data_IF_232804906075
#
_entry.id   IF_232804906075
#
_cell.length_a   1.000
_cell.length_b   1.000
_cell.length_c   1.000
_cell.angle_alpha   90.00
_cell.angle_beta   90.00
_cell.angle_gamma   90.00
#
_symmetry.space_group_name_H-M   'P 1'
#
loop_
_entity.id
_entity.type
_entity.pdbx_description
1 polymer ?
#
# COMPACT_ATOMS: atom_id res chain seq x y z
N UNK A 1 1.41 30.14 -6.53
CA UNK A 1 2.29 29.24 -6.10
C UNK A 1 2.39 27.98 -6.98
N UNK A 2 3.12 28.03 -7.90
CA UNK A 2 2.91 26.98 -9.12
C UNK A 2 2.45 25.23 -8.61
N UNK A 3 1.71 24.48 -8.62
CA UNK A 3 1.72 23.37 -8.24
C UNK A 3 2.22 22.28 -9.41
N UNK A 4 3.88 22.45 -9.22
CA UNK A 4 4.15 21.78 -10.66
C UNK A 4 4.36 20.17 -10.95
N UNK A 5 3.35 19.26 -11.42
CA UNK A 5 3.93 18.13 -11.72
C UNK A 5 4.59 18.30 -12.83
N UNK A 6 5.70 18.04 -12.88
CA UNK A 6 6.21 17.64 -14.50
C UNK A 6 6.36 16.04 -14.43
N UNK A 7 5.94 15.57 -15.79
CA UNK A 7 5.89 14.36 -16.43
C UNK A 7 7.55 14.48 -17.27
N UNK A 8 8.58 13.35 -17.09
CA UNK A 8 9.48 13.51 -17.65
C UNK A 8 9.57 12.33 -18.72
N UNK A 9 9.52 11.01 -18.58
CA UNK A 9 9.35 10.15 -19.04
C UNK A 9 8.10 9.16 -18.94
N UNK A 10 7.50 9.27 -20.39
CA UNK A 10 6.08 8.08 -20.31
C UNK A 10 6.16 6.58 -20.56
N UNK A 11 6.60 5.64 -19.69
CA UNK A 11 6.80 4.25 -20.06
C UNK A 11 7.98 3.93 -19.53
N UNK A 12 8.01 2.01 -19.32
CA UNK A 12 9.25 1.61 -19.33
C UNK A 12 10.45 1.93 -20.41
N UNK A 13 10.32 1.80 -21.38
CA UNK A 13 11.35 1.60 -22.07
C UNK A 13 11.96 3.24 -22.22
N UNK A 14 11.22 3.88 -22.47
CA UNK A 14 11.39 5.36 -22.07
C UNK A 14 11.98 5.80 -20.99
N UNK A 15 11.89 5.33 -20.21
CA UNK A 15 12.79 5.80 -18.80
C UNK A 15 14.21 4.61 -18.85
N UNK A 16 14.12 3.60 -19.42
CA UNK A 16 15.12 2.93 -19.61
C UNK A 16 16.19 3.64 -20.44
N UNK A 17 15.62 4.20 -21.49
CA UNK A 17 16.28 5.09 -22.51
C UNK A 17 17.07 6.09 -22.18
N UNK A 18 16.30 6.86 -21.24
CA UNK A 18 16.61 7.74 -20.72
C UNK A 18 17.68 8.15 -19.73
N UNK A 19 17.29 6.30 -18.35
CA UNK A 19 18.12 6.43 -17.44
C UNK A 19 17.88 4.66 -16.84
N UNK A 20 18.77 4.35 -17.08
CA UNK A 20 18.78 3.22 -17.42
C UNK A 20 18.63 2.67 -15.85
N UNK A 21 19.60 3.05 -14.77
CA UNK A 21 19.17 3.04 -13.77
C UNK A 21 18.36 2.99 -13.07
N UNK A 22 17.14 4.28 -13.05
CA UNK A 22 15.76 4.44 -12.79
C UNK A 22 14.90 3.12 -13.71
N UNK A 23 14.68 2.70 -15.18
CA UNK A 23 14.84 1.43 -15.48
C UNK A 23 14.67 0.37 -15.04
N UNK A 24 15.73 0.50 -14.58
CA UNK A 24 15.64 -1.04 -14.11
C UNK A 24 15.80 -1.73 -12.51
N UNK A 25 15.29 0.11 -11.82
CA UNK A 25 14.63 0.36 -10.53
C UNK A 25 12.93 -0.54 -10.93
N UNK A 26 12.55 0.24 -11.64
CA UNK A 26 11.12 -0.40 -11.75
C UNK A 26 10.54 -1.85 -12.09
N UNK A 27 11.82 -1.65 -13.34
CA UNK A 27 11.91 -3.38 -13.92
C UNK A 27 11.84 -4.50 -12.21
N UNK A 28 12.87 -4.93 -12.13
CA UNK A 28 13.19 -5.45 -10.67
C UNK A 28 12.23 -5.60 -9.74
N UNK A 29 11.59 -4.22 -9.38
CA UNK A 29 10.57 -4.14 -8.81
C UNK A 29 9.27 -5.06 -8.89
N UNK A 30 9.01 -4.75 -10.20
CA UNK A 30 7.79 -5.55 -10.78
C UNK A 30 8.27 -7.18 -10.58
N UNK A 31 9.47 -7.58 -11.22
CA UNK A 31 9.45 -8.83 -11.22
C UNK A 31 9.25 -9.35 -9.67
N UNK A 32 9.70 -8.86 -8.53
CA UNK A 32 9.96 -8.90 -7.17
C UNK A 32 8.67 -8.95 -6.42
N UNK A 33 7.66 -7.92 -7.42
CA UNK A 33 5.95 -8.55 -7.27
C UNK A 33 5.44 -9.88 -7.49
N UNK A 34 6.03 -9.83 -8.73
CA UNK A 34 5.24 -11.25 -9.45
C UNK A 34 5.40 -12.47 -8.78
N UNK A 35 7.00 -12.57 -8.15
CA UNK A 35 7.28 -13.45 -7.26
C UNK A 35 7.01 -13.39 -6.13
N UNK A 36 7.06 -12.69 -5.48
CA UNK A 36 6.16 -12.15 -3.89
C UNK A 36 4.81 -12.92 -3.71
N UNK A 37 3.87 -12.61 -5.32
CA UNK A 37 2.61 -12.91 -4.90
C UNK A 37 2.27 -14.25 -4.97
N UNK A 38 3.32 -14.67 -5.93
CA UNK A 38 3.26 -16.12 -6.13
C UNK A 38 3.69 -17.04 -4.76
N UNK A 39 4.46 -16.53 -4.27
CA UNK A 39 5.15 -16.99 -2.75
C UNK A 39 4.10 -16.79 -1.79
N UNK A 40 3.13 -15.56 -2.00
CA UNK A 40 2.23 -15.32 -0.94
C UNK A 40 1.37 -16.70 -1.29
N UNK A 41 0.58 -16.54 -2.77
CA UNK A 41 -0.61 -17.88 -2.92
C UNK A 41 -0.10 -18.99 -2.51
N UNK A 42 1.22 -19.30 -2.71
CA UNK A 42 1.14 -20.90 -2.54
C UNK A 42 1.34 -20.84 -1.00
N UNK A 43 2.06 -20.02 0.23
CA UNK A 43 1.98 -20.07 1.57
C UNK A 43 0.57 -20.01 1.97
N UNK A 44 -0.80 -19.59 1.22
CA UNK A 44 -1.87 -19.99 1.76
C UNK A 44 -2.57 -21.29 1.96
N UNK A 45 -1.56 -21.89 1.39
CA UNK A 45 -2.04 -23.41 1.99
C UNK A 45 -1.26 -24.13 2.71
N UNK A 46 -0.43 -23.32 3.50
CA UNK A 46 0.54 -24.14 4.78
C UNK A 46 -0.42 -23.91 5.82
N UNK A 47 -0.13 -24.23 6.93
CA UNK A 47 -0.36 -23.70 8.16
C UNK A 47 -0.19 -22.38 8.95
N UNK A 48 1.46 -22.18 8.51
CA UNK A 48 2.28 -20.74 8.61
C UNK A 48 1.42 -19.40 7.88
N UNK A 49 1.35 -20.08 6.38
CA UNK A 49 0.48 -18.86 6.08
C UNK A 49 -0.86 -18.50 6.05
N UNK A 50 -1.75 -19.63 6.10
CA UNK A 50 -3.19 -19.03 6.95
C UNK A 50 -2.95 -18.72 8.91
N UNK A 51 -2.07 -19.07 9.52
CA UNK A 51 -1.82 -18.27 10.94
C UNK A 51 -1.53 -16.54 10.36
N UNK A 52 -0.90 -16.36 9.68
CA UNK A 52 -0.17 -15.10 8.87
C UNK A 52 -1.22 -14.25 8.34
N UNK A 53 -1.99 -15.14 7.38
CA UNK A 53 -3.25 -14.21 6.60
C UNK A 53 -4.39 -13.86 8.18
N UNK A 54 -4.37 -14.95 8.72
CA UNK A 54 -5.70 -14.37 9.86
C UNK A 54 -5.18 -13.06 11.01
N UNK A 55 -3.71 -12.95 11.07
CA UNK A 55 -3.36 -12.05 12.06
C UNK A 55 -3.22 -10.40 11.05
N UNK A 56 -3.12 -10.60 10.05
CA UNK A 56 -3.27 -9.46 8.75
C UNK A 56 -5.13 -9.19 8.56
N UNK A 57 -5.75 -9.98 8.84
CA UNK A 57 -7.29 -9.79 8.51
C UNK A 57 -8.03 -9.01 10.31
N UNK A 58 -6.76 -9.49 11.79
CA UNK A 58 -7.12 -9.48 12.94
C UNK A 58 -8.00 -9.95 13.74
N UNK A 59 -7.78 -11.58 13.00
CA UNK A 59 -8.39 -12.61 13.97
C UNK A 59 -7.22 -12.58 15.44
N UNK A 60 -8.11 -13.44 16.54
CA UNK A 60 -7.95 -13.40 17.36
C UNK A 60 -6.92 -14.85 17.33
N UNK A 61 -7.35 -15.52 16.57
CA UNK A 61 -7.12 -17.25 16.52
C UNK A 61 -7.32 -17.55 14.70
N UNK A 62 -6.40 -18.60 14.21
CA UNK A 62 -6.08 -18.74 13.05
C UNK A 62 -7.36 -19.63 12.52
N UNK A 63 -7.72 -20.17 13.82
CA UNK A 63 -9.07 -20.86 12.94
C UNK A 63 -10.89 -19.87 12.80
N UNK A 64 -10.42 -18.88 13.20
CA UNK A 64 -11.28 -18.04 12.99
C UNK A 64 -11.26 -17.71 11.29
N UNK A 65 -10.21 -17.93 10.84
CA UNK A 65 -10.07 -17.89 8.96
C UNK A 65 -10.66 -18.72 7.86
N UNK A 66 -12.06 -18.03 7.70
CA UNK A 66 -12.84 -19.06 7.04
C UNK A 66 -12.42 -19.33 4.98
N UNK A 67 -12.99 -20.13 4.69
CA UNK A 67 -12.61 -20.63 3.10
C UNK A 67 -13.05 -19.41 2.47
N UNK A 68 -14.08 -18.93 2.67
CA UNK A 68 -14.53 -17.86 2.13
C UNK A 68 -13.35 -16.25 2.16
N UNK A 69 -12.77 -16.33 3.24
CA UNK A 69 -11.68 -15.21 3.35
C UNK A 69 -10.24 -15.57 2.63
N UNK A 70 -10.26 -16.95 2.69
CA UNK A 70 -8.93 -17.58 1.56
C UNK A 70 -9.52 -16.98 0.41
N UNK A 71 -10.59 -17.58 -0.03
CA UNK A 71 -10.87 -17.32 -1.73
C UNK A 71 -10.73 -15.75 -2.10
N UNK A 72 -11.11 -15.09 -1.14
CA UNK A 72 -11.16 -13.38 -1.01
C UNK A 72 -9.31 -13.00 -1.51
N UNK A 73 -9.01 -13.31 -0.54
CA UNK A 73 -7.30 -13.59 -0.33
C UNK A 73 -6.96 -13.90 -1.92
N UNK A 74 -7.22 -15.06 -2.10
CA UNK A 74 -6.31 -15.91 -3.67
C UNK A 74 -6.96 -14.99 -4.54
N UNK A 75 -8.14 -14.51 -4.54
CA UNK A 75 -8.81 -13.70 -5.63
C UNK A 75 -8.03 -12.09 -5.68
N UNK A 76 -7.47 -11.80 -4.82
CA UNK A 76 -7.05 -10.56 -4.44
C UNK A 76 -5.30 -10.52 -5.09
N UNK A 77 -4.98 -11.94 -4.88
CA UNK A 77 -3.57 -11.98 -5.61
C UNK A 77 -3.70 -11.99 -6.28
N UNK A 78 -4.95 -12.58 -7.21
CA UNK A 78 -4.43 -13.24 -9.02
C UNK A 78 -5.04 -11.39 -9.48
N UNK A 79 -5.44 -10.53 -9.12
CA UNK A 79 -5.64 -9.32 -9.40
C UNK A 79 -4.50 -8.67 -9.82
N UNK A 80 -3.59 -8.86 -8.78
CA UNK A 80 -2.55 -7.97 -8.81
C UNK A 80 -1.57 -9.01 -9.31
N UNK A 81 -1.49 -10.18 -9.68
CA UNK A 81 -0.54 -11.02 -10.47
C UNK A 81 -1.02 -10.14 -12.06
N UNK A 82 -2.08 -10.19 -12.23
CA UNK A 82 -2.62 -9.89 -13.64
C UNK A 82 -1.99 -8.41 -14.05
N UNK A 83 -2.28 -7.16 -12.63
CA UNK A 83 -1.38 -6.39 -12.30
C UNK A 83 -0.20 -6.09 -13.00
N UNK A 84 0.70 -7.26 -12.17
CA UNK A 84 2.27 -7.54 -12.62
C UNK A 84 2.31 -7.84 -14.17
N UNK A 85 1.89 -8.66 -14.42
CA UNK A 85 1.62 -8.82 -16.28
C UNK A 85 1.30 -7.84 -16.90
N UNK A 86 0.48 -6.79 -16.65
CA UNK A 86 -0.05 -5.56 -17.57
C UNK A 86 1.30 -4.46 -17.06
N UNK A 87 1.84 -4.67 -16.39
CA UNK A 87 2.99 -3.48 -16.22
C UNK A 87 4.05 -4.24 -17.04
N UNK A 88 4.06 -5.22 -17.54
CA UNK A 88 5.26 -5.66 -17.87
C UNK A 88 4.92 -5.57 -19.35
N UNK A 89 3.87 -6.24 -19.83
CA UNK A 89 3.31 -6.35 -20.98
C UNK A 89 2.78 -4.69 -21.99
N UNK A 90 2.59 -3.54 -20.72
CA UNK A 90 2.01 -2.50 -21.41
C UNK A 90 3.06 -0.94 -21.35
N UNK A 91 3.90 -1.39 -22.41
CA UNK A 91 4.86 0.03 -22.01
C UNK A 91 4.13 1.11 -21.56
N UNK A 92 3.23 1.87 -21.48
CA UNK A 92 2.55 3.00 -20.90
C UNK A 92 2.05 2.80 -19.89
N UNK A 93 2.14 1.65 -19.24
CA UNK A 93 1.14 1.42 -17.56
C UNK A 93 1.43 2.69 -17.05
N UNK A 94 3.23 2.84 -16.99
CA UNK A 94 3.72 3.67 -16.26
C UNK A 94 4.64 5.09 -16.77
N UNK A 95 4.45 5.71 -15.40
CA UNK A 95 5.41 7.25 -15.83
C UNK A 95 6.16 7.49 -14.88
N UNK A 96 7.44 8.37 -15.04
CA UNK A 96 8.28 8.99 -14.22
C UNK A 96 7.93 10.53 -13.93
N UNK A 97 8.02 10.91 -12.58
CA UNK A 97 7.85 12.57 -12.67
C UNK A 97 8.03 13.36 -11.60
N UNK A 98 8.20 14.43 -11.47
CA UNK A 98 8.66 15.39 -10.25
C UNK A 98 7.11 15.32 -9.20
N UNK A 99 7.57 15.96 -8.19
CA UNK A 99 6.44 16.71 -7.78
C UNK A 99 6.98 17.94 -7.29
N UNK A 100 6.99 19.20 -7.07
CA UNK A 100 7.67 20.01 -6.72
C UNK A 100 6.49 20.95 -5.74
N UNK A 101 5.21 20.04 -5.34
CA UNK A 101 4.71 20.98 -4.75
C UNK A 101 4.50 20.48 -3.64
N UNK A 102 4.71 21.69 -2.32
CA UNK A 102 4.50 21.44 -1.06
C UNK A 102 3.60 20.69 0.18
N UNK A 103 2.45 20.85 -1.03
CA UNK A 103 1.56 19.64 0.07
C UNK A 103 1.61 18.38 -0.36
N UNK A 104 2.32 18.01 -1.41
CA UNK A 104 2.68 16.53 -1.96
C UNK A 104 4.01 16.40 -2.09
N UNK A 105 4.86 16.43 -0.96
CA UNK A 105 6.27 16.50 -0.96
C UNK A 105 6.30 15.16 -0.86
N UNK A 106 5.33 14.27 0.07
CA UNK A 106 5.80 13.16 0.50
C UNK A 106 5.07 11.96 -0.25
N UNK A 107 4.28 12.74 -1.67
CA UNK A 107 3.61 11.71 -2.25
C UNK A 107 5.22 10.48 -3.02
N UNK A 108 5.17 9.46 -2.79
CA UNK A 108 6.18 8.76 -3.40
C UNK A 108 5.66 7.38 -4.73
N UNK A 109 4.79 7.67 -4.91
CA UNK A 109 4.12 7.11 -6.19
C UNK A 109 2.42 7.60 -5.78
N UNK A 110 2.04 6.98 -7.33
CA UNK A 110 0.44 7.22 -7.07
C UNK A 110 -0.39 6.38 -8.51
N UNK A 111 -1.18 5.79 -8.58
CA UNK A 111 -2.35 5.18 -9.29
C UNK A 111 -2.88 6.47 -9.70
N UNK A 112 -3.20 6.81 -11.54
CA UNK A 112 -4.52 7.32 -11.68
C UNK A 112 -5.43 7.02 -12.43
N UNK A 113 -6.40 6.67 -12.21
CA UNK A 113 -7.63 6.19 -12.58
C UNK A 113 -8.02 6.22 -13.87
N UNK A 114 -8.08 7.97 -14.02
CA UNK A 114 -8.59 8.60 -15.35
C UNK A 114 -7.49 8.05 -17.00
N UNK A 115 -6.19 8.36 -15.96
CA UNK A 115 -5.28 8.20 -17.09
C UNK A 115 -4.62 6.14 -17.17
N UNK A 116 -5.39 5.20 -16.34
CA UNK A 116 -4.59 3.92 -16.08
C UNK A 116 -3.53 4.01 -16.03
N UNK A 117 -2.83 4.42 -15.41
CA UNK A 117 -1.17 4.61 -15.06
C UNK A 117 -0.73 4.31 -13.74
N UNK A 118 0.44 3.86 -13.44
CA UNK A 118 1.39 3.90 -11.83
C UNK A 118 2.57 5.07 -12.21
N UNK A 119 2.17 6.24 -11.43
CA UNK A 119 3.32 7.16 -11.73
C UNK A 119 4.48 7.26 -10.30
N UNK A 120 5.72 6.84 -11.17
CA UNK A 120 6.39 7.14 -10.00
C UNK A 120 7.41 8.30 -9.45
N UNK A 121 7.74 9.29 -8.46
CA UNK A 121 8.04 10.49 -8.00
C UNK A 121 9.78 10.33 -7.98
N UNK A 122 10.41 11.35 -8.17
CA UNK A 122 11.33 11.10 -7.87
C UNK A 122 12.21 10.50 -6.51
N UNK A 123 11.16 10.60 -5.38
CA UNK A 123 11.26 9.99 -3.97
C UNK A 123 11.64 7.90 -4.56
N UNK A 124 10.82 7.49 -4.97
CA UNK A 124 10.62 6.47 -4.87
C UNK A 124 11.99 5.74 -5.54
N UNK A 125 12.64 6.54 -6.09
CA UNK A 125 14.03 5.59 -6.72
C UNK A 125 15.04 5.82 -5.51
N UNK A 126 14.98 6.67 -4.81
CA UNK A 126 15.78 6.97 -3.13
C UNK A 126 14.93 5.83 -2.34
N UNK A 127 14.13 4.79 -2.35
CA UNK A 127 13.83 3.96 -1.28
C UNK A 127 14.46 2.93 -1.62
N UNK A 128 14.59 2.05 -0.22
CA UNK A 128 15.56 0.42 -1.30
C UNK A 128 14.26 -0.58 -2.02
N UNK A 129 14.85 -1.28 -2.35
CA UNK A 129 14.45 -2.36 -2.92
C UNK A 129 12.97 -3.07 -2.26
N UNK A 130 13.03 -3.18 -0.96
CA UNK A 130 11.76 -3.66 -0.56
C UNK A 130 10.48 -2.73 -0.06
N UNK A 131 10.90 -1.49 0.24
CA UNK A 131 10.37 -0.59 0.23
C UNK A 131 9.22 -0.26 -0.85
N UNK A 132 10.00 0.26 -2.02
CA UNK A 132 9.94 0.09 -3.89
C UNK A 132 8.84 -1.06 -3.59
N UNK A 133 9.14 -2.31 -3.76
CA UNK A 133 8.16 -3.35 -3.41
C UNK A 133 6.92 -3.08 -3.43
N UNK A 134 6.99 -2.84 -1.85
CA UNK A 134 5.69 -2.40 -1.07
C UNK A 134 4.91 -0.98 -1.68
N UNK A 135 5.32 0.02 -2.07
CA UNK A 135 4.75 1.17 -2.69
C UNK A 135 3.75 0.47 -4.01
N UNK A 136 4.88 -0.37 -4.99
CA UNK A 136 4.20 -0.41 -5.97
C UNK A 136 3.04 -1.82 -5.39
N UNK A 137 2.96 -2.58 -4.63
CA UNK A 137 2.29 -3.67 -4.56
C UNK A 137 0.46 -2.48 -3.76
N UNK A 138 1.23 -1.49 -2.91
CA UNK A 138 0.07 -0.51 -2.77
C UNK A 138 -0.58 0.37 -4.12
N UNK A 139 0.26 0.92 -4.97
CA UNK A 139 -0.57 1.18 -5.74
C UNK A 139 -1.41 0.25 -7.33
N UNK A 140 -1.05 -1.05 -7.01
CA UNK A 140 -1.47 -2.00 -7.61
C UNK A 140 -2.26 -2.55 -7.01
N UNK A 141 -2.84 -2.30 -5.91
CA UNK A 141 -4.47 -2.81 -5.19
C UNK A 141 -5.02 -1.43 -5.72
N UNK A 142 -4.61 -0.50 -5.99
CA UNK A 142 -5.56 1.11 -6.56
C UNK A 142 -5.91 0.48 -8.07
N UNK A 143 -5.01 0.14 -8.81
CA UNK A 143 -5.04 -0.53 -9.99
C UNK A 143 -6.28 -1.99 -10.69
N UNK A 144 -5.97 -2.59 -9.65
CA UNK A 144 -6.61 -3.91 -9.88
C UNK A 144 -8.09 -4.14 -8.87
N UNK A 145 -7.98 -3.61 -7.90
CA UNK A 145 -9.18 -4.03 -6.70
C UNK A 145 -10.34 -2.43 -7.19
N UNK A 146 -11.75 -3.07 -7.10
CA UNK A 146 -12.57 -1.85 -7.44
C UNK A 146 -13.63 -2.03 -5.75
N UNK A 147 -13.96 -1.26 -5.03
CA UNK A 147 -15.23 -0.79 -4.28
C UNK A 147 -16.08 -0.50 -4.73
N UNK A 148 -17.16 -0.55 -4.92
CA UNK A 148 -18.13 0.04 -6.04
C UNK A 148 -17.69 0.96 -7.22
N UNK A 149 -17.56 -0.47 -8.09
CA UNK A 149 -16.82 0.06 -9.11
C UNK A 149 -15.87 1.97 -9.27
N UNK A 150 -15.40 2.03 -8.42
CA UNK A 150 -13.79 2.75 -8.04
C UNK A 150 -12.98 2.25 -7.17
N UNK A 151 -11.56 2.68 -7.53
CA UNK A 151 -10.44 2.32 -6.59
C UNK A 151 -10.75 2.38 -5.20
N UNK A 152 -10.03 1.27 -4.71
CA UNK A 152 -9.90 1.14 -2.98
C UNK A 152 -8.99 2.57 -2.41
N UNK A 153 -9.82 3.45 -1.66
CA UNK A 153 -9.46 4.34 -1.00
C UNK A 153 -8.67 4.38 -0.25
N UNK A 154 -7.36 5.56 0.08
CA UNK A 154 -6.46 5.12 0.99
C UNK A 154 -7.16 5.43 2.19
N UNK A 155 -7.54 4.97 3.73
CA UNK A 155 -7.74 4.82 4.78
C UNK A 155 -6.78 5.76 5.32
N UNK A 156 -5.46 4.81 5.86
CA UNK A 156 -4.86 5.46 6.17
C UNK A 156 -3.55 5.18 5.67
N UNK A 157 -2.52 5.84 6.39
CA UNK A 157 -0.84 5.48 5.80
C UNK A 157 0.05 5.14 7.03
N UNK A 158 0.75 4.04 6.97
CA UNK A 158 1.53 3.76 7.87
C UNK A 158 2.70 5.02 8.44
N UNK A 159 3.09 5.03 9.45
CA UNK A 159 3.63 6.23 9.93
C UNK A 159 5.28 6.32 9.41
N UNK A 160 5.73 7.28 8.51
CA UNK A 160 6.68 7.38 8.33
C UNK A 160 7.83 7.50 9.37
N UNK A 161 8.85 6.37 9.46
CA UNK A 161 10.26 5.61 10.59
C UNK A 161 10.78 7.17 10.36
N UNK A 162 10.08 8.50 11.34
CA UNK A 162 10.90 9.99 11.29
C UNK A 162 10.92 9.78 12.94
N UNK A 163 11.61 9.26 13.61
CA UNK A 163 13.00 9.94 14.16
C UNK A 163 14.21 8.73 15.01
N UNK A 164 15.41 8.21 14.47
CA UNK A 164 15.88 7.86 15.96
C UNK A 164 16.11 8.18 16.76
N UNK A 165 15.07 8.44 18.05
CA UNK A 165 14.84 7.89 19.64
C UNK A 165 15.41 7.11 20.09
N UNK A 166 16.76 7.20 20.46
CA UNK A 166 17.58 6.31 21.98
C UNK A 166 17.32 5.08 22.02
N UNK A 167 18.70 4.44 21.68
CA UNK A 167 19.73 3.53 22.61
C UNK A 167 18.61 2.31 21.64
N UNK A 168 19.07 1.34 20.83
CA UNK A 168 18.39 -0.09 20.23
C UNK A 168 18.46 -0.32 18.85
N UNK A 169 18.88 -1.34 18.35
CA UNK A 169 19.10 -1.78 17.37
C UNK A 169 17.52 -1.33 16.61
N UNK A 170 17.39 -0.32 15.85
CA UNK A 170 16.08 0.10 15.29
C UNK A 170 15.62 -0.93 14.48
N UNK A 171 14.38 -1.49 14.10
CA UNK A 171 14.12 -2.77 13.28
C UNK A 171 13.83 -1.83 11.83
N UNK A 172 14.26 -2.21 10.94
CA UNK A 172 14.17 -2.02 9.59
C UNK A 172 12.56 -1.39 9.18
N UNK A 173 12.39 -0.02 8.64
CA UNK A 173 11.48 0.51 8.28
C UNK A 173 10.00 -0.56 7.91
N UNK A 174 10.42 -1.37 7.28
CA UNK A 174 9.41 -2.23 6.27
C UNK A 174 8.72 -3.10 7.83
N UNK A 175 9.79 -3.54 8.82
CA UNK A 175 9.25 -4.22 10.03
C UNK A 175 8.26 -3.12 11.03
N UNK A 176 8.71 -2.11 11.58
CA UNK A 176 7.90 -1.12 11.91
C UNK A 176 6.53 -0.90 11.58
N UNK A 177 6.79 -0.43 9.90
CA UNK A 177 5.31 -0.78 9.21
C UNK A 177 4.56 -1.98 9.29
N UNK A 178 5.30 -2.98 9.54
CA UNK A 178 4.49 -4.48 9.37
C UNK A 178 3.99 -4.19 10.89
N UNK A 179 4.42 -3.92 11.77
CA UNK A 179 4.15 -4.02 13.53
C UNK A 179 3.03 -3.37 13.36
N UNK A 180 2.69 -2.22 12.71
CA UNK A 180 1.78 -0.81 12.81
C UNK A 180 0.15 -1.55 12.11
N UNK A 181 0.97 -2.13 10.92
CA UNK A 181 0.06 -2.99 10.23
C UNK A 181 -0.92 -3.87 11.24
N UNK A 182 0.02 -4.84 11.75
CA UNK A 182 -0.46 -5.91 12.58
C UNK A 182 -1.60 -5.00 13.80
N UNK A 183 -0.96 -4.25 14.04
CA UNK A 183 -1.68 -3.43 15.33
C UNK A 183 -3.00 -2.76 14.85
N UNK A 184 -3.10 -2.33 13.90
CA UNK A 184 -4.09 -1.42 13.48
C UNK A 184 -5.31 -2.58 12.77
N UNK A 185 -5.04 -3.83 12.27
CA UNK A 185 -5.57 -5.08 12.05
C UNK A 185 -6.00 -5.49 13.29
N UNK A 186 -5.33 -5.42 14.54
CA UNK A 186 -6.19 -6.45 15.92
C UNK A 186 -6.86 -5.02 16.84
N UNK A 187 -7.14 -4.29 15.87
CA UNK A 187 -7.54 -2.94 16.79
C UNK A 187 -7.05 -2.40 18.38
N UNK A 188 -5.73 -2.94 18.28
CA UNK A 188 -4.86 -2.74 19.48
C UNK A 188 -4.47 -0.99 19.81
N UNK A 189 -4.83 -0.45 18.84
CA UNK A 189 -4.33 1.06 18.05
C UNK A 189 -4.93 1.91 19.46
N UNK A 190 -4.18 2.88 20.25
CA UNK A 190 -5.43 4.04 21.50
C UNK A 190 -5.96 5.16 20.34
N UNK A 191 -6.78 5.49 21.02
CA UNK A 191 -7.55 6.79 20.55
C UNK A 191 -6.75 7.71 20.09
N UNK A 192 -5.65 7.96 20.88
CA UNK A 192 -4.73 9.44 20.22
C UNK A 192 -3.82 9.03 19.11
N UNK A 193 -3.65 7.67 18.55
CA UNK A 193 -3.25 7.19 17.67
C UNK A 193 -4.03 7.92 16.04
N UNK A 194 -5.47 7.92 16.23
CA UNK A 194 -6.24 8.42 15.38
C UNK A 194 -6.15 10.15 15.53
N UNK A 195 -6.19 10.70 16.52
CA UNK A 195 -6.04 12.14 16.66
C UNK A 195 -4.66 12.71 16.20
N UNK A 196 -3.59 11.79 16.26
CA UNK A 196 -2.32 12.46 15.98
C UNK A 196 -2.62 13.22 14.28
N UNK A 197 -1.56 14.20 14.62
CA UNK A 197 -1.49 15.47 13.55
C UNK A 197 -0.78 14.94 12.75
N UNK A 198 0.47 13.54 12.25
CA UNK A 198 1.15 13.18 11.94
C UNK A 198 0.91 12.60 10.15
N UNK A 199 -0.35 13.10 9.63
CA UNK A 199 -0.35 13.14 8.23
C UNK A 199 -0.61 11.51 7.70
N UNK A 200 -0.62 10.81 8.82
CA UNK A 200 -0.82 9.07 8.35
C UNK A 200 -2.50 8.80 8.28
N UNK A 201 -2.94 9.88 8.80
CA UNK A 201 -4.99 9.59 8.46
C UNK A 201 -5.19 10.10 7.74
N UNK A 202 -6.10 9.48 7.03
CA UNK A 202 -6.94 10.76 6.06
C UNK A 202 -8.42 10.74 6.53
N UNK A 203 -8.14 11.76 7.19
CA UNK A 203 -9.62 12.01 7.94
C UNK A 203 -10.63 11.95 7.67
N UNK A 204 -11.12 12.53 5.90
CA UNK A 204 -12.13 12.72 5.66
C UNK A 204 -12.42 11.04 4.65
N UNK A 205 -11.99 10.60 4.05
CA UNK A 205 -11.72 8.88 3.77
C UNK A 205 -12.37 7.92 4.83
N UNK A 206 -10.76 7.93 5.55
CA UNK A 206 -11.83 7.45 7.19
C UNK A 206 -12.81 7.53 7.48
N UNK A 207 -13.62 8.68 8.32
CA UNK A 207 -14.43 9.23 8.41
C UNK A 207 -15.69 8.73 7.69
N UNK A 208 -15.65 9.13 6.43
CA UNK A 208 -16.58 8.19 5.25
C UNK A 208 -16.30 6.83 5.27
N UNK A 209 -15.82 6.19 5.10
CA UNK A 209 -15.61 4.81 5.69
C UNK A 209 -16.09 4.05 6.80
N UNK A 210 -15.84 4.81 7.69
CA UNK A 210 -16.49 4.11 8.96
C UNK A 210 -18.13 5.43 9.00
N UNK A 211 -18.57 5.39 7.80
CA UNK A 211 -20.08 5.80 8.43
C UNK A 211 -20.27 7.05 9.37
N UNK A 212 -19.12 7.95 9.66
CA UNK A 212 -19.16 8.55 11.21
C UNK A 212 -19.42 9.53 10.62
N UNK A 213 -19.64 10.44 12.10
CA UNK A 213 -19.97 11.99 11.67
C UNK A 213 -18.69 13.00 12.02
N UNK A 214 -17.50 12.50 12.85
CA UNK A 214 -16.45 12.69 13.13
C UNK A 214 -15.08 11.99 13.29
N UNK A 215 -14.20 12.31 13.21
CA UNK A 215 -12.96 11.25 13.92
C UNK A 215 -13.18 10.48 15.31
N UNK A 216 -13.26 11.40 16.27
CA UNK A 216 -13.68 10.28 17.62
C UNK A 216 -14.68 9.17 17.49
N UNK A 217 -16.03 9.60 16.67
CA UNK A 217 -17.31 8.72 16.68
C UNK A 217 -16.62 7.41 15.39
N UNK A 218 -15.72 7.94 14.20
CA UNK A 218 -15.29 7.07 13.46
C UNK A 218 -13.93 5.77 14.21
N UNK A 219 -13.44 6.70 14.99
CA UNK A 219 -12.04 5.73 15.53
C UNK A 219 -12.86 4.50 16.50
N UNK A 220 -14.23 5.12 17.68
CA UNK A 220 -14.50 4.16 18.45
C UNK A 220 -15.44 3.00 17.30
N UNK A 221 -15.90 3.20 16.30
CA UNK A 221 -16.15 2.29 15.56
C UNK A 221 -15.52 1.52 14.74
N UNK A 222 -14.22 1.84 14.89
CA UNK A 222 -13.43 0.94 14.10
C UNK A 222 -12.72 0.18 15.06
N UNK A 223 -12.53 0.96 16.20
CA UNK A 223 -11.94 -0.37 17.41
C UNK A 223 -12.54 -0.98 18.07
N UNK A 224 -14.13 -1.15 17.68
CA UNK A 224 -15.31 -1.86 18.26
C UNK A 224 -15.95 -2.60 17.25
N UNK A 225 -15.79 -2.34 16.09
CA UNK A 225 -16.07 -3.34 15.35
C UNK A 225 -15.18 -4.39 13.97
N UNK A 226 -14.75 -5.44 14.38
CA UNK A 226 -13.80 -6.15 13.68
C UNK A 226 -13.62 -6.47 11.96
N UNK A 227 -15.10 -6.31 12.10
CA UNK A 227 -15.75 -6.73 10.53
C UNK A 227 -15.33 -5.12 9.83
N UNK A 228 -15.29 -4.25 10.26
CA UNK A 228 -15.13 -2.97 9.29
C UNK A 228 -13.44 -3.17 9.27
N UNK A 229 -12.52 -3.15 10.02
CA UNK A 229 -11.63 -3.42 10.21
C UNK A 229 -10.98 -4.60 8.85
N UNK A 230 -11.39 -5.42 8.77
CA UNK A 230 -11.12 -6.76 7.92
C UNK A 230 -11.55 -6.09 6.64
N UNK A 231 -12.31 -4.96 6.58
CA UNK A 231 -12.62 -4.37 5.09
C UNK A 231 -13.74 -5.14 4.24
#
# INVERSE_FOLDING_TARGET
>A
MLSRTVVHERGLKAIWQNDVVNGRAIHDTVDDMVETLRKARTALDTEKGRKIAAAYLGYDTPGELTDIDIKNIKKNIESLEETGKWLQSNEKSVRRVSIHDQKRGNVVAYYSPKKNKIAFNDAFFTKDRTERLQILLHESVHASIKVDGAPVPDYYYLRGTGRPEAEGILPHPTTSRRNEQLGISRGSLRLNYFMGRDGHLLYSNFIKGMEAENITHAAIIFMENPEVRRG
#
